data_IF_191004306114
#
_entry.id   IF_191004306114
#
_cell.length_a   1.000
_cell.length_b   1.000
_cell.length_c   1.000
_cell.angle_alpha   90.00
_cell.angle_beta   90.00
_cell.angle_gamma   90.00
#
_symmetry.space_group_name_H-M   'P 1'
#
loop_
_entity.id
_entity.type
_entity.pdbx_description
1 polymer ?
#
# COMPACT_ATOMS: atom_id res chain seq x y z
N UNK A 1 -7.52 -34.58 -41.20
CA UNK A 1 -8.48 -33.21 -40.81
C UNK A 1 -7.69 -32.55 -40.05
N UNK A 2 -7.06 -31.49 -40.58
CA UNK A 2 -6.13 -30.58 -39.54
C UNK A 2 -7.22 -29.49 -39.03
N UNK A 3 -7.19 -29.93 -37.16
CA UNK A 3 -7.45 -28.89 -36.65
C UNK A 3 -6.73 -27.91 -35.89
N UNK A 4 -7.23 -26.23 -36.83
CA UNK A 4 -6.03 -25.16 -35.69
C UNK A 4 -7.11 -24.90 -35.03
N UNK A 5 -6.12 -24.75 -34.33
CA UNK A 5 -6.49 -23.85 -32.61
C UNK A 5 -6.35 -22.59 -32.56
N UNK A 6 -7.34 -21.62 -33.01
CA UNK A 6 -7.14 -20.65 -32.34
C UNK A 6 -7.20 -20.23 -31.18
N UNK A 7 -6.01 -19.89 -30.27
CA UNK A 7 -5.09 -19.69 -29.08
C UNK A 7 -5.72 -18.08 -29.18
N UNK A 8 -6.81 -17.78 -28.31
CA UNK A 8 -7.32 -16.63 -27.57
C UNK A 8 -6.06 -16.37 -26.34
N UNK A 9 -5.25 -15.87 -26.44
CA UNK A 9 -4.12 -14.85 -25.61
C UNK A 9 -4.86 -13.58 -25.26
N UNK A 10 -5.97 -13.70 -23.97
CA UNK A 10 -5.94 -12.22 -23.34
C UNK A 10 -5.81 -12.82 -22.21
N UNK A 11 -5.08 -12.30 -21.28
CA UNK A 11 -4.83 -12.39 -20.31
C UNK A 11 -6.50 -11.82 -19.38
N UNK A 12 -7.01 -12.57 -19.10
CA UNK A 12 -8.67 -12.29 -18.03
C UNK A 12 -8.03 -11.69 -17.06
N UNK A 13 -8.15 -10.31 -17.02
CA UNK A 13 -7.41 -9.73 -15.70
C UNK A 13 -8.74 -9.42 -15.09
N UNK A 14 -9.12 -10.23 -14.23
CA UNK A 14 -10.14 -10.30 -12.81
C UNK A 14 -10.39 -9.11 -12.73
N UNK A 15 -11.53 -8.09 -12.91
CA UNK A 15 -11.74 -6.91 -12.31
C UNK A 15 -11.81 -7.27 -10.59
N UNK A 16 -11.99 -8.28 -10.02
CA UNK A 16 -12.43 -8.57 -8.62
C UNK A 16 -11.26 -8.36 -7.64
N UNK A 17 -9.90 -7.87 -8.34
CA UNK A 17 -8.70 -7.43 -7.76
C UNK A 17 -8.78 -6.14 -7.30
N UNK A 18 -10.28 -5.26 -6.99
CA UNK A 18 -9.83 -3.94 -6.69
C UNK A 18 -10.61 -4.59 -4.68
N UNK A 19 -9.57 -4.50 -3.82
CA UNK A 19 -10.16 -4.66 -2.52
C UNK A 19 -10.33 -3.35 -2.29
N UNK A 20 -11.61 -3.05 -0.95
CA UNK A 20 -11.55 -1.71 -0.64
C UNK A 20 -10.78 -1.59 0.42
N UNK A 21 -10.33 0.25 0.27
CA UNK A 21 -9.51 0.87 0.83
C UNK A 21 -10.66 1.52 2.22
N UNK A 22 -9.81 1.81 3.37
CA UNK A 22 -10.40 2.74 4.13
C UNK A 22 -10.80 4.09 3.52
N UNK A 23 -11.76 4.58 3.91
CA UNK A 23 -12.59 6.10 3.06
C UNK A 23 -10.90 6.57 3.05
N UNK A 24 -10.23 6.97 4.05
CA UNK A 24 -9.24 7.65 3.93
C UNK A 24 -8.14 7.46 2.84
N UNK A 25 -7.63 6.41 2.81
CA UNK A 25 -6.91 6.23 2.17
C UNK A 25 -7.52 6.50 0.62
N UNK A 26 -9.05 5.83 -0.08
CA UNK A 26 -9.77 5.49 -0.94
C UNK A 26 -9.82 7.01 -1.26
N UNK A 27 -10.35 8.14 0.00
CA UNK A 27 -10.26 9.66 -1.36
C UNK A 27 -9.15 9.76 -1.44
N UNK A 28 -7.62 9.65 -0.83
CA UNK A 28 -6.01 9.79 -1.40
C UNK A 28 -6.15 9.18 -2.98
N UNK A 29 -6.98 8.07 -3.29
CA UNK A 29 -6.11 7.44 -4.44
C UNK A 29 -7.03 7.98 -5.74
N UNK A 30 -8.15 8.18 -5.06
CA UNK A 30 -9.10 8.96 -6.43
C UNK A 30 -8.30 10.08 -6.74
N UNK A 31 -7.64 11.05 -5.94
CA UNK A 31 -6.66 12.32 -6.56
C UNK A 31 -5.62 11.71 -7.69
N UNK A 32 -4.73 10.32 -7.37
CA UNK A 32 -4.11 9.47 -8.58
C UNK A 32 -4.49 9.00 -9.82
N UNK A 33 -5.81 8.44 -9.36
CA UNK A 33 -6.89 7.74 -10.31
C UNK A 33 -7.02 8.77 -11.40
N UNK A 34 -8.02 9.58 -11.20
CA UNK A 34 -8.32 11.13 -11.52
C UNK A 34 -8.18 12.56 -11.20
N UNK A 35 -6.64 12.90 -12.02
CA UNK A 35 -6.07 13.97 -11.57
C UNK A 35 -6.40 15.28 -11.66
N UNK A 36 -6.41 15.83 -10.86
CA UNK A 36 -7.20 17.57 -11.06
C UNK A 36 -6.74 18.30 -12.10
N UNK A 37 -7.53 18.73 -12.89
CA UNK A 37 -6.72 19.78 -14.11
C UNK A 37 -7.74 20.59 -14.60
N UNK A 38 -7.47 21.65 -15.00
CA UNK A 38 -8.12 23.00 -15.77
C UNK A 38 -8.81 21.91 -16.97
N UNK A 39 -8.18 20.76 -17.14
CA UNK A 39 -8.59 20.46 -18.84
C UNK A 39 -9.47 18.93 -18.40
N UNK A 40 -9.30 18.77 -17.12
CA UNK A 40 -10.47 17.32 -16.59
C UNK A 40 -11.94 18.39 -15.84
N UNK A 41 -11.34 19.54 -15.90
CA UNK A 41 -12.90 20.10 -15.28
C UNK A 41 -12.99 20.89 -13.81
N UNK A 42 -12.10 19.45 -13.37
CA UNK A 42 -11.83 19.62 -11.74
C UNK A 42 -10.70 20.70 -11.26
N UNK A 43 -11.34 22.08 -10.39
CA UNK A 43 -10.01 22.98 -9.81
C UNK A 43 -9.86 22.09 -8.75
N UNK A 44 -8.21 22.21 -8.51
CA UNK A 44 -7.60 21.91 -7.94
C UNK A 44 -8.06 22.97 -6.47
N UNK A 45 -8.06 22.50 -5.32
CA UNK A 45 -8.65 23.10 -4.12
C UNK A 45 -7.57 22.55 -3.40
N UNK A 46 -6.98 23.19 -3.02
CA UNK A 46 -5.59 22.81 -1.47
C UNK A 46 -5.74 23.83 -0.64
N UNK A 47 -6.12 23.30 1.10
CA UNK A 47 -5.84 24.35 1.88
C UNK A 47 -5.11 23.98 2.86
N UNK A 48 -3.55 24.94 3.34
CA UNK A 48 -2.95 24.22 4.12
C UNK A 48 -3.30 24.47 5.26
N UNK A 49 -3.15 23.77 6.52
CA UNK A 49 -3.57 23.53 8.03
C UNK A 49 -2.22 23.51 8.30
N UNK A 50 -1.47 22.95 8.23
CA UNK A 50 -0.12 23.28 9.12
C UNK A 50 0.80 22.35 8.51
N UNK A 51 2.12 22.49 8.64
CA UNK A 51 3.91 22.00 8.67
C UNK A 51 3.96 21.30 9.76
N UNK A 52 4.15 20.42 9.94
CA UNK A 52 5.02 19.99 11.24
C UNK A 52 6.36 19.86 10.69
N UNK A 53 7.36 20.51 11.80
CA UNK A 53 8.46 20.87 11.47
C UNK A 53 9.06 19.66 12.49
N UNK A 54 10.09 19.42 12.96
CA UNK A 54 11.04 18.94 13.10
C UNK A 54 12.02 18.43 12.55
N UNK A 55 13.75 19.42 13.09
CA UNK A 55 14.86 19.49 12.62
C UNK A 55 14.85 19.94 11.37
N UNK A 56 15.68 18.83 10.96
CA UNK A 56 15.35 18.92 9.01
C UNK A 56 14.21 18.04 8.48
N UNK A 57 13.77 17.53 9.12
CA UNK A 57 12.22 16.77 8.51
C UNK A 57 11.03 17.69 8.47
N UNK A 58 9.86 18.36 7.58
CA UNK A 58 9.56 18.93 7.05
C UNK A 58 8.31 17.75 6.78
N UNK A 59 6.34 17.83 7.15
CA UNK A 59 5.58 17.35 6.47
C UNK A 59 4.79 18.30 6.44
N UNK A 60 4.12 18.66 4.88
CA UNK A 60 3.05 19.68 5.34
C UNK A 60 1.90 18.48 5.28
N UNK A 61 0.97 19.34 5.94
CA UNK A 61 -0.82 18.88 6.33
C UNK A 61 -1.56 19.58 5.83
N UNK A 62 -2.09 19.29 4.50
CA UNK A 62 -2.95 19.76 3.67
C UNK A 62 -4.85 18.72 3.27
N UNK A 63 -5.68 19.87 3.29
CA UNK A 63 -6.64 19.42 3.37
C UNK A 63 -7.37 19.45 1.79
N UNK A 64 -7.35 18.45 1.11
CA UNK A 64 -7.73 19.19 -0.38
C UNK A 64 -9.30 18.53 -0.89
N UNK A 65 -10.19 19.20 -1.76
CA UNK A 65 -11.70 19.06 -2.27
C UNK A 65 -11.18 18.45 -3.57
N UNK A 66 -11.97 17.28 -3.97
CA UNK A 66 -12.18 16.49 -5.00
C UNK A 66 -13.57 17.35 -5.60
N UNK A 67 -13.30 18.27 -6.32
CA UNK A 67 -14.87 18.75 -6.94
C UNK A 67 -15.23 17.93 -8.74
N UNK A 68 -14.57 16.58 -8.92
CA UNK A 68 -14.92 15.79 -10.07
C UNK A 68 -16.77 15.21 -9.54
N UNK A 69 -17.52 15.71 -8.74
CA UNK A 69 -18.95 15.17 -8.06
C UNK A 69 -18.36 14.18 -6.93
N UNK A 70 -19.49 14.16 -6.36
CA UNK A 70 -19.74 12.51 -5.56
C UNK A 70 -20.60 11.86 -6.17
N UNK A 71 -20.14 10.82 -6.46
CA UNK A 71 -21.01 9.55 -6.32
C UNK A 71 -21.94 8.79 -5.29
N UNK A 72 -22.76 7.95 -5.73
CA UNK A 72 -23.47 7.59 -4.25
C UNK A 72 -23.04 6.19 -3.89
N UNK A 73 -21.98 6.05 -4.61
CA UNK A 73 -20.69 4.81 -3.96
C UNK A 73 -19.90 5.64 -3.24
N UNK A 74 -19.54 6.75 -3.08
CA UNK A 74 -18.64 7.65 -2.56
C UNK A 74 -18.77 7.72 -0.60
N UNK A 75 -17.62 6.84 -0.02
CA UNK A 75 -17.63 6.97 1.50
C UNK A 75 -16.89 7.98 1.72
N UNK A 76 -17.74 8.85 2.69
CA UNK A 76 -17.20 10.65 3.66
C UNK A 76 -15.48 9.86 4.20
N UNK A 77 -14.74 10.34 3.97
CA UNK A 77 -13.64 10.48 4.67
C UNK A 77 -13.47 10.98 6.34
N UNK A 78 -12.52 10.92 7.01
CA UNK A 78 -12.30 11.32 8.59
C UNK A 78 -12.65 12.97 8.60
N UNK A 79 -12.36 13.84 7.46
CA UNK A 79 -12.99 15.10 6.98
C UNK A 79 -13.72 15.30 6.00
N UNK A 80 -14.86 14.66 5.94
CA UNK A 80 -15.94 14.66 5.70
C UNK A 80 -16.06 14.36 3.70
N UNK A 81 -16.78 14.52 3.06
CA UNK A 81 -17.38 13.62 1.60
C UNK A 81 -16.70 14.77 0.61
N UNK A 82 -15.69 14.27 -0.24
CA UNK A 82 -15.02 14.30 -0.96
C UNK A 82 -14.33 15.08 -0.77
N UNK A 83 -13.66 14.89 1.11
CA UNK A 83 -12.26 16.17 1.64
C UNK A 83 -11.43 15.09 1.78
N UNK A 84 -10.16 15.01 1.78
CA UNK A 84 -9.22 14.34 1.98
C UNK A 84 -8.03 14.82 2.75
N UNK A 85 -7.33 14.53 3.59
CA UNK A 85 -6.48 14.98 4.63
C UNK A 85 -4.68 14.35 3.97
N UNK A 86 -3.96 15.23 2.91
CA UNK A 86 -2.97 14.79 2.34
C UNK A 86 -1.75 15.13 3.56
N UNK A 87 -0.98 14.12 3.76
CA UNK A 87 0.31 13.89 4.44
C UNK A 87 0.90 13.36 3.89
N UNK A 88 1.82 12.13 4.31
CA UNK A 88 2.15 11.10 3.31
C UNK A 88 1.69 9.91 2.97
N UNK A 89 1.43 10.15 1.70
CA UNK A 89 0.97 8.86 1.29
C UNK A 89 0.54 7.13 2.05
N UNK A 90 0.02 6.82 2.33
CA UNK A 90 0.26 5.46 2.35
C UNK A 90 0.67 4.61 1.48
N UNK A 91 1.29 3.13 1.78
CA UNK A 91 1.93 2.28 0.84
C UNK A 91 0.37 1.52 0.74
N UNK A 92 0.02 1.53 -0.78
CA UNK A 92 -0.91 0.28 -1.58
C UNK A 92 -0.48 -0.45 -2.10
N UNK A 93 -0.93 -1.41 -2.07
CA UNK A 93 -0.63 -2.85 -2.63
C UNK A 93 -1.97 -3.23 -3.72
N UNK A 94 -1.28 -3.88 -4.63
CA UNK A 94 -2.28 -4.38 -5.85
C UNK A 94 -2.04 -5.96 -5.52
N UNK A 95 -2.74 -6.45 -5.36
CA UNK A 95 -2.45 -8.37 -5.31
C UNK A 95 -2.32 -8.79 -6.30
N UNK A 96 -1.50 -10.14 -6.49
CA UNK A 96 -1.78 -10.65 -7.66
C UNK A 96 -1.45 -11.75 -8.03
N UNK A 97 -2.80 -12.28 -7.51
CA UNK A 97 -3.06 -14.27 -6.86
C UNK A 97 -3.20 -14.04 -5.23
N UNK A 98 -1.95 -14.85 -4.63
CA UNK A 98 -1.96 -14.94 -3.49
C UNK A 98 -0.88 -13.37 -2.82
N UNK A 99 -1.00 -13.09 -1.69
CA UNK A 99 -0.15 -12.14 -1.17
C UNK A 99 0.93 -12.32 -0.96
N UNK A 100 2.35 -11.89 -1.50
CA UNK A 100 3.86 -12.42 -1.64
C UNK A 100 4.03 -13.28 -0.58
N UNK A 101 3.90 -12.82 0.77
CA UNK A 101 4.23 -13.09 2.27
C UNK A 101 3.59 -14.84 2.16
N UNK A 102 2.61 -15.10 1.26
CA UNK A 102 1.79 -16.52 1.27
C UNK A 102 1.81 -16.84 -0.08
N UNK A 103 2.49 -16.55 -0.95
CA UNK A 103 3.04 -17.08 -2.10
C UNK A 103 4.55 -17.23 -2.69
N UNK A 104 4.82 -16.01 -3.73
CA UNK A 104 6.20 -15.95 -3.92
C UNK A 104 7.22 -15.40 -3.41
N UNK A 105 6.96 -15.49 -1.91
CA UNK A 105 8.15 -15.24 -1.09
C UNK A 105 8.50 -16.66 -0.31
N UNK A 106 7.53 -17.69 -0.77
CA UNK A 106 7.40 -18.88 0.55
C UNK A 106 8.61 -19.91 -0.26
N UNK A 107 9.20 -19.55 -1.39
CA UNK A 107 9.70 -20.56 -2.54
C UNK A 107 10.98 -20.14 -3.05
N UNK A 108 11.94 -20.75 -3.36
CA UNK A 108 12.74 -20.12 -4.53
C UNK A 108 12.54 -19.90 -5.93
N UNK A 109 11.23 -20.17 -6.07
CA UNK A 109 10.43 -20.38 -7.41
C UNK A 109 10.56 -18.72 -8.04
N UNK A 110 10.95 -18.70 -9.84
CA UNK A 110 10.30 -17.86 -10.20
C UNK A 110 10.37 -18.35 -11.98
N UNK A 111 9.76 -17.05 -12.45
CA UNK A 111 9.22 -17.67 -13.89
C UNK A 111 10.14 -18.53 -14.47
N UNK A 112 11.66 -17.45 -14.71
CA UNK A 112 13.00 -18.21 -15.31
C UNK A 112 12.94 -19.78 -15.05
N UNK A 113 12.81 -19.81 -13.72
CA UNK A 113 13.25 -21.06 -13.29
C UNK A 113 11.78 -21.96 -14.11
N UNK A 114 10.72 -21.82 -13.77
CA UNK A 114 9.59 -22.26 -14.73
C UNK A 114 10.07 -22.36 -16.11
N UNK A 115 10.00 -21.32 -16.90
CA UNK A 115 10.63 -21.39 -18.34
C UNK A 115 11.62 -22.66 -19.13
N UNK A 116 12.43 -22.92 -17.89
CA UNK A 116 13.82 -23.56 -18.38
C UNK A 116 13.75 -25.13 -17.51
N UNK A 117 12.54 -25.02 -17.17
CA UNK A 117 12.30 -26.32 -16.78
C UNK A 117 11.63 -27.52 -17.53
N UNK A 118 12.33 -28.66 -17.41
CA UNK A 118 11.16 -30.04 -18.56
C UNK A 118 10.08 -30.08 -18.84
N UNK A 119 9.00 -30.24 -19.82
CA UNK A 119 7.61 -30.12 -20.25
C UNK A 119 6.93 -30.66 -18.91
N UNK A 120 7.28 -31.91 -18.61
CA UNK A 120 7.19 -32.67 -17.24
C UNK A 120 6.62 -32.17 -15.87
N UNK A 121 7.96 -31.22 -16.08
CA UNK A 121 7.81 -30.53 -14.22
C UNK A 121 6.82 -29.28 -14.78
N UNK A 122 6.85 -28.53 -16.22
CA UNK A 122 6.03 -27.42 -16.51
C UNK A 122 4.43 -27.95 -16.33
N UNK A 123 3.99 -28.52 -16.80
CA UNK A 123 3.16 -29.24 -16.58
C UNK A 123 2.26 -29.62 -14.77
N UNK A 124 3.37 -30.74 -14.67
CA UNK A 124 2.98 -30.78 -13.10
C UNK A 124 2.91 -29.54 -12.11
N UNK A 125 3.18 -28.43 -12.55
CA UNK A 125 3.04 -26.91 -12.04
C UNK A 125 1.91 -25.97 -12.59
N UNK A 126 1.50 -26.25 -13.95
CA UNK A 126 0.33 -25.81 -14.34
C UNK A 126 -0.80 -26.54 -13.53
N UNK A 127 -0.72 -27.64 -13.21
CA UNK A 127 -1.78 -28.40 -13.16
C UNK A 127 -1.81 -28.17 -11.70
N UNK A 128 -0.98 -28.09 -10.77
CA UNK A 128 -0.89 -27.52 -9.32
C UNK A 128 -1.33 -26.04 -9.33
N UNK A 129 -0.97 -25.10 -10.03
CA UNK A 129 -1.73 -24.05 -10.35
C UNK A 129 -3.42 -23.73 -10.75
N UNK A 130 -3.82 -24.60 -11.42
CA UNK A 130 -5.39 -24.80 -11.80
C UNK A 130 -5.73 -26.28 -10.81
N UNK A 131 -5.45 -26.41 -9.80
CA UNK A 131 -6.17 -27.72 -8.87
C UNK A 131 -6.48 -27.13 -7.79
N UNK A 132 -7.06 -26.75 -7.39
CA UNK A 132 -7.43 -26.38 -5.79
C UNK A 132 -7.34 -27.05 -4.74
N UNK A 133 -7.25 -28.79 -4.99
CA UNK A 133 -6.23 -29.80 -4.13
C UNK A 133 -5.20 -29.76 -3.63
N UNK A 134 -4.20 -28.84 -4.44
CA UNK A 134 -2.95 -28.60 -4.26
C UNK A 134 -3.05 -27.17 -3.41
N UNK A 135 -1.43 -26.91 -2.69
CA UNK A 135 -1.45 -25.82 -2.00
C UNK A 135 -1.11 -24.60 -3.25
N UNK A 136 -2.36 -24.12 -3.77
CA UNK A 136 -2.11 -23.03 -4.80
C UNK A 136 -0.84 -21.74 -4.78
N UNK A 137 -1.00 -21.69 -3.01
CA UNK A 137 0.27 -21.02 -3.05
C UNK A 137 1.65 -21.23 -3.20
N UNK A 138 2.45 -22.59 -4.00
CA UNK A 138 3.81 -22.67 -4.08
C UNK A 138 3.48 -22.82 -5.79
N UNK A 139 2.14 -22.19 -6.16
CA UNK A 139 2.86 -22.36 -7.54
C UNK A 139 2.40 -20.90 -8.06
N UNK A 140 2.00 -19.96 -7.41
CA UNK A 140 2.55 -18.37 -7.44
C UNK A 140 3.89 -17.83 -8.14
N UNK A 141 3.76 -17.03 -9.07
CA UNK A 141 4.59 -17.01 -9.44
C UNK A 141 5.11 -15.37 -9.94
N UNK A 142 4.03 -14.35 -9.25
CA UNK A 142 3.63 -13.44 -9.77
C UNK A 142 3.64 -12.43 -8.23
N UNK A 143 4.92 -11.54 -7.98
CA UNK A 143 5.14 -10.40 -7.44
C UNK A 143 3.44 -9.50 -7.40
N UNK A 144 2.93 -9.12 -6.24
CA UNK A 144 2.43 -7.88 -6.15
C UNK A 144 3.09 -6.53 -6.45
N UNK A 145 2.32 -5.75 -6.58
CA UNK A 145 2.57 -4.28 -6.69
C UNK A 145 2.32 -3.47 -5.41
N UNK A 146 3.39 -2.71 -5.21
CA UNK A 146 3.32 -1.79 -4.20
C UNK A 146 3.23 -0.35 -4.98
N UNK A 147 2.71 0.49 -4.87
CA UNK A 147 2.52 1.69 -5.21
C UNK A 147 3.24 2.51 -3.72
N UNK A 148 4.38 3.73 -4.17
CA UNK A 148 4.71 4.18 -3.08
C UNK A 148 5.34 5.74 -3.18
N UNK A 149 4.42 7.01 -2.76
CA UNK A 149 5.02 8.19 -2.93
C UNK A 149 5.30 8.61 -1.45
N UNK A 150 6.46 9.02 -2.03
CA UNK A 150 7.42 9.71 -0.92
C UNK A 150 8.44 11.23 -1.33
N UNK A 151 8.50 12.48 -0.75
CA UNK A 151 9.01 13.12 -1.29
C UNK A 151 10.60 12.86 -2.82
N UNK A 152 10.85 12.06 -2.29
CA UNK A 152 12.66 11.83 -3.19
C UNK A 152 12.26 10.66 -3.99
N UNK A 153 11.09 9.84 -3.99
CA UNK A 153 10.24 8.70 -4.94
C UNK A 153 9.05 8.46 -5.43
N UNK A 154 8.46 8.87 -6.41
CA UNK A 154 7.22 8.00 -6.65
C UNK A 154 7.31 6.91 -7.47
N UNK A 155 6.76 6.01 -7.02
CA UNK A 155 6.69 4.68 -8.19
C UNK A 155 6.44 3.57 -7.45
N UNK A 156 6.41 2.43 -8.19
CA UNK A 156 6.22 1.07 -7.50
C UNK A 156 7.02 0.43 -7.20
N UNK A 157 6.98 -0.86 -6.39
CA UNK A 157 8.02 -1.73 -6.40
C UNK A 157 7.13 -3.12 -6.17
N UNK A 158 8.15 -4.14 -6.29
CA UNK A 158 7.38 -5.42 -6.57
C UNK A 158 8.66 -6.18 -5.63
N UNK A 159 8.18 -7.56 -5.09
CA UNK A 159 9.64 -8.46 -4.45
C UNK A 159 9.91 -9.37 -5.75
N UNK A 160 11.41 -9.18 -5.92
CA UNK A 160 12.05 -10.45 -6.86
C UNK A 160 12.45 -11.88 -6.61
N UNK A 161 11.64 -12.77 -6.45
CA UNK A 161 12.25 -14.04 -5.85
C UNK A 161 13.26 -14.97 -6.62
N UNK A 162 13.92 -14.44 -7.68
CA UNK A 162 15.45 -14.93 -7.46
C UNK A 162 16.52 -14.07 -7.16
N UNK A 163 16.36 -12.73 -6.49
CA UNK A 163 17.29 -12.39 -5.74
C UNK A 163 16.70 -12.27 -4.06
N UNK A 164 16.09 -12.16 -4.26
CA UNK A 164 14.97 -12.00 -2.34
C UNK A 164 15.19 -11.06 -2.42
N UNK A 165 14.73 -10.09 -3.38
CA UNK A 165 14.58 -8.53 -2.97
C UNK A 165 13.83 -7.60 -3.67
N UNK A 166 13.47 -6.30 -2.72
CA UNK A 166 12.35 -5.61 -3.53
C UNK A 166 13.14 -5.03 -4.52
N UNK A 167 12.41 -4.95 -6.00
CA UNK A 167 13.10 -3.75 -7.06
C UNK A 167 12.13 -2.81 -7.14
N UNK A 168 12.35 -1.14 -8.23
CA UNK A 168 11.55 -0.52 -7.72
C UNK A 168 11.37 0.06 -9.19
N UNK A 169 10.10 0.09 -9.78
CA UNK A 169 9.85 0.85 -10.90
C UNK A 169 9.22 2.78 -11.01
N UNK A 170 10.18 3.45 -11.21
CA UNK A 170 11.31 3.64 -11.86
C UNK A 170 12.43 2.79 -11.12
N UNK A 171 13.48 2.50 -11.74
CA UNK A 171 14.86 1.85 -10.92
C UNK A 171 15.87 3.04 -9.79
N UNK A 172 15.68 2.76 -8.61
CA UNK A 172 16.19 3.56 -7.75
C UNK A 172 16.76 2.74 -6.51
N UNK A 173 17.98 3.71 -5.70
CA UNK A 173 18.50 2.94 -4.94
C UNK A 173 17.74 2.93 -3.88
N UNK A 174 16.95 3.38 -3.51
CA UNK A 174 16.06 3.10 -2.24
C UNK A 174 15.94 1.87 -1.57
N UNK A 175 16.45 1.50 -0.62
CA UNK A 175 16.10 0.53 0.07
C UNK A 175 14.88 0.01 1.27
N UNK A 176 14.44 -0.87 0.69
CA UNK A 176 13.00 -1.64 0.92
C UNK A 176 13.00 -2.81 1.72
N UNK A 177 12.53 -2.93 2.99
CA UNK A 177 12.49 -4.26 4.09
C UNK A 177 11.29 -4.46 4.53
N UNK A 178 10.60 -5.36 4.60
CA UNK A 178 9.79 -5.82 5.41
C UNK A 178 10.01 -6.37 6.61
N UNK A 179 9.20 -5.69 7.95
CA UNK A 179 8.77 -6.90 9.02
C UNK A 179 7.42 -7.30 8.75
N UNK A 180 7.72 -8.67 9.38
CA UNK A 180 6.85 -9.75 9.42
C UNK A 180 6.04 -9.83 11.21
N UNK A 181 4.39 -9.90 11.00
CA UNK A 181 4.04 -9.89 12.50
C UNK A 181 4.07 -11.54 12.54
N UNK A 182 3.67 -11.94 13.54
CA UNK A 182 3.07 -13.45 14.22
C UNK A 182 2.40 -14.34 12.90
N UNK A 183 1.57 -13.68 11.80
CA UNK A 183 0.81 -14.81 11.39
C UNK A 183 1.47 -14.47 9.98
N UNK A 184 2.66 -14.07 9.46
CA UNK A 184 3.89 -13.92 8.69
C UNK A 184 3.20 -12.58 7.28
N UNK A 185 2.41 -12.36 7.73
CA UNK A 185 1.67 -10.85 7.32
C UNK A 185 2.47 -9.82 7.16
N UNK A 186 2.72 -8.67 6.95
CA UNK A 186 3.64 -7.80 6.14
C UNK A 186 3.29 -6.74 6.96
N UNK A 187 4.02 -6.42 8.07
CA UNK A 187 3.28 -6.06 9.46
C UNK A 187 3.93 -4.75 9.00
N UNK A 188 5.18 -3.87 8.61
CA UNK A 188 6.02 -3.10 8.27
C UNK A 188 6.73 -2.81 7.29
N UNK A 189 6.72 -1.68 6.20
CA UNK A 189 7.36 -1.44 5.68
C UNK A 189 8.52 -0.39 6.03
N UNK A 190 9.81 -0.87 6.11
CA UNK A 190 10.69 0.41 6.24
C UNK A 190 11.51 0.88 4.82
N UNK A 191 11.50 1.50 4.62
CA UNK A 191 12.26 2.57 3.25
C UNK A 191 13.16 3.48 3.94
N UNK A 192 14.79 3.21 3.38
CA UNK A 192 15.62 4.09 3.66
C UNK A 192 16.27 4.80 2.03
N UNK A 193 15.79 6.03 1.90
CA UNK A 193 16.23 6.76 0.87
C UNK A 193 17.17 7.06 0.80
N UNK A 194 18.33 7.35 -0.78
CA UNK A 194 19.81 7.98 -0.96
C UNK A 194 19.81 8.88 -0.21
N UNK A 195 18.88 10.27 0.29
CA UNK A 195 19.17 11.05 1.11
C UNK A 195 19.68 10.70 2.52
N UNK A 196 19.06 9.18 3.06
CA UNK A 196 19.35 8.59 4.74
C UNK A 196 18.23 8.85 5.15
N UNK A 197 17.29 9.65 4.75
CA UNK A 197 15.73 9.38 5.73
C UNK A 197 15.53 8.09 5.71
N UNK A 198 14.82 7.58 6.58
CA UNK A 198 14.00 6.96 6.99
C UNK A 198 12.51 6.59 7.10
N UNK A 199 11.74 6.03 6.35
CA UNK A 199 10.32 6.27 6.73
C UNK A 199 9.56 4.96 6.86
N UNK A 200 9.34 4.66 8.04
CA UNK A 200 8.38 3.56 8.45
C UNK A 200 6.95 3.32 8.17
N UNK A 201 6.06 2.59 7.58
CA UNK A 201 4.92 2.66 7.33
C UNK A 201 4.41 0.97 8.09
N UNK A 202 2.97 1.31 8.20
CA UNK A 202 2.39 0.41 9.42
C UNK A 202 2.02 0.48 10.87
N UNK A 203 2.16 -1.04 11.04
CA UNK A 203 2.38 -1.29 12.70
C UNK A 203 0.68 -0.96 13.17
N UNK A 204 0.29 0.45 13.44
CA UNK A 204 -0.80 0.43 13.85
C UNK A 204 -1.76 1.43 12.91
N UNK A 205 -1.18 1.34 11.72
CA UNK A 205 -1.70 1.83 10.70
C UNK A 205 -1.87 1.15 9.24
N UNK A 206 -2.30 -0.48 9.37
CA UNK A 206 -2.41 -1.56 8.74
C UNK A 206 -3.62 -1.86 8.43
N UNK A 207 -4.39 -1.77 6.47
CA UNK A 207 -5.94 -1.41 6.38
C UNK A 207 -5.95 -3.24 5.80
N UNK A 208 -6.36 -4.10 6.57
CA UNK A 208 -6.24 -5.40 6.41
C UNK A 208 -7.83 -5.86 5.32
N UNK A 209 -8.05 -6.81 4.50
CA UNK A 209 -9.37 -6.96 4.12
C UNK A 209 -9.31 -8.18 4.64
N UNK A 210 -10.60 -8.48 5.34
CA UNK A 210 -11.00 -9.84 5.90
C UNK A 210 -12.60 -9.95 5.39
N UNK A 211 -12.49 -11.39 4.70
CA UNK A 211 -13.96 -11.65 4.43
C UNK A 211 -15.13 -12.06 5.77
N UNK A 212 -15.73 -11.34 6.32
CA UNK A 212 -16.63 -12.08 7.32
C UNK A 212 -17.13 -13.26 6.97
N UNK A 213 -17.01 -14.38 6.77
CA UNK A 213 -18.46 -15.55 7.05
C UNK A 213 -17.39 -16.71 6.28
N UNK A 214 -16.14 -16.86 6.33
CA UNK A 214 -16.30 -18.16 5.60
C UNK A 214 -14.56 -19.19 6.68
N UNK A 215 -14.78 -20.47 6.90
CA UNK A 215 -13.71 -21.41 7.41
C UNK A 215 -12.56 -21.15 6.78
N UNK A 216 -11.41 -20.88 7.44
CA UNK A 216 -9.92 -21.05 7.35
C UNK A 216 -9.21 -20.11 6.06
N UNK A 217 -8.46 -18.83 7.17
CA UNK A 217 -7.23 -18.43 6.44
C UNK A 217 -7.04 -18.57 4.98
N UNK A 218 -7.67 -18.00 4.01
CA UNK A 218 -7.42 -17.82 2.54
C UNK A 218 -6.10 -17.24 2.64
N UNK A 219 -5.12 -17.39 2.00
CA UNK A 219 -4.03 -17.19 1.57
C UNK A 219 -3.87 -15.89 0.92
N UNK A 220 -5.17 -15.32 0.13
CA UNK A 220 -5.50 -14.47 -0.77
C UNK A 220 -5.77 -12.96 0.29
N UNK A 221 -5.99 -13.14 1.10
CA UNK A 221 -6.30 -11.99 2.03
C UNK A 221 -5.47 -11.63 2.82
N UNK A 222 -4.89 -10.33 2.53
CA UNK A 222 -3.89 -9.61 3.47
C UNK A 222 -3.94 -8.17 3.50
N UNK A 223 -2.97 -7.65 4.04
CA UNK A 223 -2.39 -5.85 4.06
C UNK A 223 -2.58 -5.70 3.34
N UNK A 224 -3.31 -4.65 2.47
CA UNK A 224 -3.41 -3.68 1.41
C UNK A 224 -2.77 -2.11 1.51
N UNK A 225 -2.99 -2.01 2.15
CA UNK A 225 -2.25 -0.50 2.38
C UNK A 225 -1.61 -0.55 4.25
N UNK A 226 -0.67 0.30 3.99
CA UNK A 226 0.20 1.18 5.69
C UNK A 226 0.26 2.12 5.08
N UNK A 227 -0.24 2.68 6.18
CA UNK A 227 -0.44 4.46 6.40
C UNK A 227 1.17 4.51 7.04
N UNK A 228 1.63 5.68 7.19
CA UNK A 228 2.66 6.21 7.55
C UNK A 228 2.93 6.00 9.37
N UNK A 229 4.34 5.86 9.77
CA UNK A 229 4.15 5.72 11.16
C UNK A 229 5.39 6.60 11.77
N UNK A 230 6.55 6.67 11.13
CA UNK A 230 7.36 7.22 11.51
C UNK A 230 8.31 7.50 10.38
N UNK A 231 8.39 9.42 10.38
CA UNK A 231 9.54 9.68 9.54
C UNK A 231 11.17 10.18 10.01
N UNK A 232 12.34 9.55 10.04
CA UNK A 232 13.53 9.70 10.45
C UNK A 232 14.59 10.05 9.70
N UNK A 233 14.79 11.32 9.79
CA UNK A 233 16.05 12.24 9.03
C UNK A 233 17.57 11.53 9.95
N UNK A 234 18.58 11.84 8.64
CA UNK A 234 19.95 11.97 9.50
C UNK A 234 20.46 12.41 10.58
N UNK A 235 19.78 13.66 11.16
CA UNK A 235 20.24 14.16 12.34
C UNK A 235 19.55 13.59 13.20
N UNK A 236 18.74 12.72 13.62
CA UNK A 236 17.67 12.01 14.44
C UNK A 236 15.96 12.91 15.03
N UNK A 237 16.60 13.95 13.54
CA UNK A 237 15.27 14.62 13.95
C UNK A 237 14.01 13.80 13.41
N UNK A 238 12.78 13.70 13.82
CA UNK A 238 11.74 12.49 13.71
C UNK A 238 10.45 13.25 13.83
N UNK A 239 9.70 12.86 12.89
CA UNK A 239 8.27 12.78 13.52
C UNK A 239 7.54 11.87 13.19
N UNK A 240 6.56 11.21 14.04
CA UNK A 240 5.45 10.70 14.29
C UNK A 240 4.16 10.21 14.30
N UNK A 241 3.67 9.25 13.77
CA UNK A 241 2.30 9.53 13.63
C UNK A 241 1.77 8.76 14.75
N UNK A 242 0.33 8.63 15.20
CA UNK A 242 -0.27 8.38 16.81
C UNK A 242 -1.49 8.37 16.24
N UNK A 243 -2.51 6.75 15.78
CA UNK A 243 -3.95 6.69 15.94
C UNK A 243 -4.24 7.17 17.03
N UNK A 244 -5.28 7.29 17.12
CA UNK A 244 -6.48 6.98 18.55
C UNK A 244 -7.16 6.21 18.02
N UNK A 245 -7.24 5.15 18.20
CA UNK A 245 -8.84 4.04 17.96
C UNK A 245 -9.55 4.05 19.09
N UNK A 246 -10.82 4.84 18.74
CA UNK A 246 -11.91 4.88 19.71
C UNK A 246 -12.75 3.72 18.74
N UNK A 247 -12.99 3.26 20.21
CA UNK A 247 -13.76 2.04 20.19
C UNK A 247 -15.55 2.22 19.57
N UNK A 248 -16.21 2.98 17.96
CA UNK A 248 -16.46 3.11 17.72
C UNK A 248 -16.09 3.98 15.73
N UNK A 249 -16.34 3.64 15.38
CA UNK A 249 -16.34 3.67 13.48
C UNK A 249 -15.41 4.80 13.07
N UNK A 250 -14.82 5.44 13.67
CA UNK A 250 -14.18 6.95 13.45
C UNK A 250 -12.81 6.91 14.17
N UNK A 251 -12.33 6.74 12.64
CA UNK A 251 -10.29 6.89 13.11
C UNK A 251 -10.35 8.43 13.41
N UNK A 252 -9.33 8.84 14.20
CA UNK A 252 -9.03 10.38 14.70
C UNK A 252 -7.39 10.03 14.90
N UNK A 253 -7.08 10.78 13.41
CA UNK A 253 -5.14 11.09 13.29
C UNK A 253 -4.76 11.80 14.60
N UNK A 254 -4.17 11.42 15.14
CA UNK A 254 -2.91 11.81 16.43
C UNK A 254 -1.34 12.31 15.60
N UNK A 255 -0.98 13.43 15.68
CA UNK A 255 0.70 13.43 15.18
C UNK A 255 1.10 14.23 16.84
N UNK A 256 2.01 13.01 17.09
CA UNK A 256 2.92 12.94 18.31
C UNK A 256 4.33 13.13 18.12
N UNK A 257 4.95 14.85 18.17
CA UNK A 257 5.98 15.55 18.01
C UNK A 257 7.14 15.43 19.08
N UNK A 258 7.81 14.86 19.09
CA UNK A 258 9.13 14.28 20.43
C UNK A 258 10.35 15.43 19.93
N UNK A 259 10.50 16.63 20.06
CA UNK A 259 11.59 17.32 19.84
C UNK A 259 12.33 17.12 20.96
N UNK A 260 13.68 16.12 20.70
CA UNK A 260 14.84 15.92 21.98
C UNK A 260 15.52 17.38 22.58
N UNK A 261 15.36 18.25 21.97
CA UNK A 261 15.99 19.47 23.14
C UNK A 261 15.39 20.70 23.33
N UNK A 262 14.08 20.43 23.22
CA UNK A 262 13.08 21.49 24.07
C UNK A 262 11.79 20.35 24.37
N UNK A 263 11.52 20.48 26.10
CA UNK A 263 10.29 20.38 26.25
C UNK A 263 9.03 20.61 26.21
N UNK A 264 8.37 20.53 25.23
CA UNK A 264 7.32 21.15 24.64
C UNK A 264 6.63 20.10 23.78
N UNK A 265 5.46 19.77 24.60
CA UNK A 265 4.03 18.76 23.65
C UNK A 265 3.73 19.53 23.04
N UNK A 266 3.60 20.05 22.14
CA UNK A 266 2.39 20.46 21.13
C UNK A 266 1.26 19.78 21.04
N UNK A 267 0.18 19.98 21.58
CA UNK A 267 -1.04 18.77 21.02
C UNK A 267 -1.94 19.80 20.10
N UNK A 268 -2.44 19.50 19.57
CA UNK A 268 -2.65 20.26 18.53
C UNK A 268 -4.16 18.93 18.47
N UNK A 269 -5.28 19.19 19.52
CA UNK A 269 -6.26 18.33 19.23
C UNK A 269 -7.37 19.03 18.05
N UNK A 270 -7.76 18.49 17.08
CA UNK A 270 -9.29 18.79 16.28
C UNK A 270 -10.44 18.65 16.80
N UNK A 271 -11.14 19.51 17.55
CA UNK A 271 -12.22 19.53 18.07
C UNK A 271 -13.38 19.60 17.08
N UNK A 272 -14.39 18.81 16.84
CA UNK A 272 -15.41 19.02 16.03
C UNK A 272 -16.65 19.80 16.83
N UNK A 273 -17.30 21.20 16.17
CA UNK A 273 -18.38 21.71 16.69
C UNK A 273 -19.62 20.83 15.60
N UNK A 274 -20.91 20.19 16.43
CA UNK A 274 -21.28 19.70 16.25
C UNK A 274 -22.69 20.99 15.61
#
# INVERSE_FOLDING_TARGET
MLIYSLGFSQIFKDPRNIFPFTPETSSLLKYQETPVSNYTGVPNISIPIYTAKSGSVEVPITLSYHAGGVLVSDIASSVGLGWSINTVAPITRKTNGYTDENGVMKHDDNIEGFLNSNLANQQLRLNMATNGLYNEAIADLMPDEFSLSINDFSGSFFYNPKNKKNVTFPMSDIKIDYSFGNTNQIKTIDIKTTNGTKYIFGEDGTETYNLIGSISTSNYFGTNAWKIKKIEATDNSNITRSALSHNSYFNIIHFSFINKNIYELDKCECHYFT
#
